data_IF_542108804148
#
_entry.id   IF_542108804148
#
_cell.length_a   1.000
_cell.length_b   1.000
_cell.length_c   1.000
_cell.angle_alpha   90.00
_cell.angle_beta   90.00
_cell.angle_gamma   90.00
#
_symmetry.space_group_name_H-M   'P 1'
#
loop_
_entity.id
_entity.type
_entity.pdbx_description
1 polymer ?
#
# COMPACT_ATOMS: atom_id res chain seq x y z
N UNK A 1 5.46 6.77 -9.08
CA UNK A 1 6.64 6.44 -8.86
C UNK A 1 6.60 4.64 -8.82
N UNK A 2 7.55 3.88 -9.54
CA UNK A 2 7.64 2.64 -9.39
C UNK A 2 7.68 2.37 -7.87
N UNK A 3 7.08 1.63 -7.60
CA UNK A 3 6.77 1.45 -5.78
C UNK A 3 7.37 0.25 -5.51
N UNK A 4 7.45 -0.72 -6.72
CA UNK A 4 7.55 -1.74 -7.09
C UNK A 4 7.83 -2.27 -8.72
N UNK A 5 8.78 -2.53 -8.97
CA UNK A 5 8.89 -3.07 -10.44
C UNK A 5 7.51 -3.64 -10.87
N UNK A 6 6.46 -3.14 -11.54
CA UNK A 6 5.21 -3.99 -11.81
C UNK A 6 4.24 -3.76 -11.78
N UNK A 7 4.23 -3.03 -10.42
CA UNK A 7 2.58 -2.20 -9.79
C UNK A 7 2.83 -1.22 -10.12
N UNK A 8 1.17 -0.63 -11.05
CA UNK A 8 0.54 0.50 -11.64
C UNK A 8 -0.71 0.71 -10.29
N UNK A 9 -0.62 1.78 -10.22
CA UNK A 9 -1.66 3.04 -9.39
C UNK A 9 -2.77 3.41 -10.46
N UNK A 10 -3.70 2.67 -9.83
CA UNK A 10 -5.23 3.12 -11.22
C UNK A 10 -6.19 4.43 -10.32
N UNK A 11 -6.52 5.36 -11.09
CA UNK A 11 -7.52 6.35 -9.86
C UNK A 11 -8.63 6.23 -10.65
N UNK A 12 -9.21 5.35 -10.91
CA UNK A 12 -10.37 5.01 -11.75
C UNK A 12 -11.48 4.46 -10.89
N UNK A 13 -12.20 5.75 -10.10
CA UNK A 13 -13.41 5.15 -9.39
C UNK A 13 -12.92 5.09 -7.71
N UNK A 14 -12.22 5.22 -7.09
CA UNK A 14 -11.43 5.43 -6.37
C UNK A 14 -9.25 4.84 -6.53
N UNK A 15 -9.08 4.09 -5.76
CA UNK A 15 -7.77 4.03 -6.04
C UNK A 15 -7.36 1.97 -5.86
N UNK A 16 -6.93 2.00 -7.32
CA UNK A 16 -6.74 0.12 -7.10
C UNK A 16 -4.98 0.18 -7.46
N UNK A 17 -4.66 -1.03 -7.10
CA UNK A 17 -3.20 -1.41 -7.43
C UNK A 17 -3.33 -2.25 -8.66
N UNK A 18 -2.71 -2.00 -9.74
CA UNK A 18 -2.39 -3.28 -10.95
C UNK A 18 -1.33 -3.81 -10.73
N UNK A 19 -1.19 -5.16 -11.05
CA UNK A 19 -0.06 -6.28 -11.18
C UNK A 19 -0.17 -6.96 -12.09
N UNK A 20 0.36 -6.98 -13.51
CA UNK A 20 0.01 -7.58 -14.58
C UNK A 20 -1.62 -7.74 -14.84
N UNK A 21 -2.32 -8.86 -14.61
CA UNK A 21 -3.72 -8.91 -14.90
C UNK A 21 -4.59 -8.71 -13.45
N UNK A 22 -3.61 -8.99 -12.11
CA UNK A 22 -4.50 -8.81 -11.18
C UNK A 22 -5.09 -7.42 -10.87
N UNK A 23 -6.02 -6.99 -10.23
CA UNK A 23 -6.33 -5.73 -9.30
C UNK A 23 -6.64 -5.69 -8.22
N UNK A 24 -5.85 -5.26 -7.26
CA UNK A 24 -6.76 -5.33 -5.53
C UNK A 24 -7.02 -3.83 -5.64
N UNK A 25 -8.40 -3.38 -5.19
CA UNK A 25 -8.80 -2.28 -4.67
C UNK A 25 -8.27 -1.74 -3.18
N UNK A 26 -7.54 -0.39 -3.53
CA UNK A 26 -7.13 0.12 -1.92
C UNK A 26 -8.40 0.67 -1.36
N UNK A 27 -8.46 0.54 -0.02
CA UNK A 27 -9.12 0.61 1.12
C UNK A 27 -9.02 2.30 1.00
N UNK A 28 -9.61 3.11 1.20
CA UNK A 28 -9.88 4.59 2.35
C UNK A 28 -9.72 5.01 2.80
N UNK A 29 -9.03 4.29 3.77
CA UNK A 29 -8.52 4.46 4.53
C UNK A 29 -6.79 4.39 4.37
N UNK A 30 -6.41 3.34 3.74
CA UNK A 30 -5.01 2.85 3.28
C UNK A 30 -4.90 4.11 1.93
N UNK A 31 -5.32 5.09 1.42
CA UNK A 31 -5.01 5.54 0.19
C UNK A 31 -3.72 6.53 1.18
N UNK A 32 -4.10 6.77 2.77
CA UNK A 32 -3.52 8.27 3.02
C UNK A 32 -2.06 7.11 3.09
N UNK A 33 -1.91 5.98 3.50
CA UNK A 33 -0.43 5.17 3.20
C UNK A 33 0.15 5.37 1.79
N UNK A 34 -0.55 4.91 0.82
CA UNK A 34 -0.46 5.09 -0.49
C UNK A 34 0.30 6.71 -0.73
N UNK A 35 -0.35 7.84 -0.36
CA UNK A 35 -0.43 9.16 -0.22
C UNK A 35 0.98 9.67 0.11
N UNK A 36 1.54 8.64 1.26
CA UNK A 36 2.53 8.78 2.16
C UNK A 36 4.07 8.78 1.61
N UNK A 37 3.58 7.23 0.67
CA UNK A 37 4.58 6.38 -0.33
C UNK A 37 4.80 7.40 -1.23
N UNK A 38 3.97 8.24 -2.40
CA UNK A 38 4.12 8.84 -3.14
C UNK A 38 4.63 10.10 -3.49
N UNK A 39 4.76 10.87 -1.50
CA UNK A 39 5.38 11.78 -1.55
C UNK A 39 6.75 11.37 -1.19
N UNK A 40 7.32 10.11 -1.19
CA UNK A 40 8.72 9.39 -0.63
C UNK A 40 9.11 9.24 0.64
N UNK A 41 7.94 9.46 1.68
CA UNK A 41 8.14 9.06 2.65
C UNK A 41 8.05 8.03 3.06
N UNK A 42 9.50 7.30 3.22
CA UNK A 42 10.17 6.23 3.85
C UNK A 42 10.90 6.19 4.90
N UNK A 43 10.63 6.95 5.96
CA UNK A 43 10.73 7.58 7.15
C UNK A 43 9.97 6.65 8.11
N UNK A 44 9.96 6.03 9.21
CA UNK A 44 9.11 5.36 9.77
C UNK A 44 8.22 6.35 11.12
N UNK A 45 9.00 7.23 11.59
CA UNK A 45 8.76 8.00 12.22
C UNK A 45 7.81 8.95 11.85
N UNK A 46 8.07 9.72 10.68
CA UNK A 46 7.26 10.52 9.68
C UNK A 46 6.04 9.94 9.40
N UNK A 47 6.10 8.57 9.15
CA UNK A 47 5.21 7.78 8.45
C UNK A 47 4.09 7.86 9.26
N UNK A 48 4.44 7.33 10.47
CA UNK A 48 3.90 7.37 11.54
C UNK A 48 3.10 8.56 12.11
N UNK A 49 3.89 9.61 12.15
CA UNK A 49 2.87 10.97 12.74
C UNK A 49 1.83 11.54 11.55
N UNK A 50 2.64 10.90 10.21
CA UNK A 50 1.33 11.62 9.60
C UNK A 50 0.22 10.49 9.63
N UNK A 51 0.33 9.69 9.54
CA UNK A 51 -1.21 8.80 9.63
C UNK A 51 -1.48 9.02 10.85
N UNK A 52 -0.89 9.08 11.98
CA UNK A 52 -1.41 9.80 13.11
C UNK A 52 -2.65 10.65 12.80
N UNK A 53 -1.92 11.63 12.75
CA UNK A 53 -2.49 13.15 11.62
C UNK A 53 -3.18 12.82 11.04
N UNK A 54 -3.37 12.24 9.97
CA UNK A 54 -4.55 12.09 9.13
C UNK A 54 -5.75 11.02 9.57
N UNK A 55 -5.08 9.91 10.09
CA UNK A 55 -6.40 9.27 10.70
C UNK A 55 -6.89 8.99 11.83
N UNK A 56 -6.11 10.68 12.88
CA UNK A 56 -6.60 10.69 14.29
C UNK A 56 -6.59 9.38 15.04
N UNK A 57 -5.85 8.17 14.40
CA UNK A 57 -5.74 7.09 15.65
C UNK A 57 -4.22 7.25 15.94
N UNK A 58 -4.37 6.57 17.31
CA UNK A 58 -2.89 6.35 18.21
C UNK A 58 -2.07 6.24 16.98
N UNK A 59 -0.92 6.06 17.62
CA UNK A 59 0.50 6.13 17.28
C UNK A 59 0.54 4.14 16.48
N UNK A 60 0.16 3.70 17.59
CA UNK A 60 0.10 1.68 17.82
C UNK A 60 -0.72 1.38 16.84
N UNK A 61 -2.06 2.24 16.57
CA UNK A 61 -2.94 1.70 15.59
C UNK A 61 -2.41 2.18 14.37
N UNK A 62 -2.19 3.33 13.81
CA UNK A 62 -0.85 3.81 12.56
C UNK A 62 -0.24 2.86 12.56
N UNK A 63 0.78 1.90 13.38
CA UNK A 63 1.70 1.38 13.31
C UNK A 63 1.21 -0.45 12.73
N UNK A 64 -0.01 -1.02 13.35
CA UNK A 64 -0.67 -1.93 13.24
C UNK A 64 -1.62 -2.10 11.83
N UNK A 65 -1.74 -0.64 11.21
CA UNK A 65 -2.10 -0.63 10.58
C UNK A 65 -1.34 -0.72 9.06
N UNK A 66 -0.45 -0.52 9.04
CA UNK A 66 0.96 -0.15 7.98
C UNK A 66 1.77 -1.88 8.07
N UNK A 67 1.73 -2.33 9.26
CA UNK A 67 2.14 -3.58 9.31
C UNK A 67 1.12 -4.71 8.64
N UNK A 68 -0.50 -4.25 8.32
CA UNK A 68 -1.42 -4.89 7.84
C UNK A 68 -1.28 -4.30 6.45
N UNK A 69 -1.28 -3.36 5.95
CA UNK A 69 -1.36 -2.70 4.71
C UNK A 69 0.31 -3.67 4.28
N UNK A 70 1.53 -3.39 4.38
CA UNK A 70 2.61 -3.75 4.39
C UNK A 70 2.60 -5.92 3.94
N UNK A 71 1.46 -5.81 4.88
CA UNK A 71 1.24 -7.86 4.35
C UNK A 71 0.02 -7.68 3.75
N UNK A 72 -1.05 -7.38 3.53
CA UNK A 72 -2.22 -7.03 2.27
C UNK A 72 -1.32 -7.08 0.97
N UNK A 73 -0.60 -6.08 0.81
CA UNK A 73 0.23 -5.98 0.01
C UNK A 73 1.37 -7.13 -1.04
N UNK A 74 2.45 -7.39 0.23
CA UNK A 74 3.34 -8.49 0.27
C UNK A 74 2.53 -9.92 -0.08
N UNK A 75 1.44 -10.39 0.32
CA UNK A 75 0.93 -11.10 -0.16
C UNK A 75 0.55 -10.95 -1.73
N UNK A 76 -0.35 -10.33 -1.94
CA UNK A 76 -0.60 -9.84 -3.10
C UNK A 76 0.29 -9.74 -4.16
N UNK A 77 1.73 -9.38 -4.37
CA UNK A 77 2.66 -9.36 -4.75
C UNK A 77 3.49 -10.89 -4.59
N UNK A 78 3.27 -11.59 -3.76
CA UNK A 78 3.95 -13.07 -4.02
C UNK A 78 3.12 -14.21 -4.82
N UNK A 79 1.75 -13.47 -4.72
CA UNK A 79 0.72 -14.41 -5.67
C UNK A 79 1.07 -14.50 -7.18
N UNK A 80 1.53 -13.29 -7.36
CA UNK A 80 1.81 -13.40 -8.43
C UNK A 80 3.46 -14.14 -9.15
N UNK A 81 4.17 -13.83 -8.18
CA UNK A 81 4.97 -14.58 -8.04
C UNK A 81 5.19 -16.73 -8.24
N UNK A 82 3.65 -16.64 -7.67
CA UNK A 82 3.52 -18.03 -7.95
C UNK A 82 3.05 -18.28 -9.07
N UNK A 83 2.00 -17.51 -9.81
CA UNK A 83 1.74 -17.40 -10.88
C UNK A 83 2.84 -17.83 -11.89
N UNK A 84 3.90 -16.79 -11.75
CA UNK A 84 5.00 -16.94 -13.00
C UNK A 84 6.00 -18.01 -12.47
N UNK A 85 5.82 -18.92 -11.74
CA UNK A 85 6.83 -19.91 -11.58
C UNK A 85 5.95 -21.07 -12.18
N UNK A 86 5.01 -21.31 -12.12
CA UNK A 86 4.11 -22.08 -12.38
C UNK A 86 3.40 -22.28 -14.01
N UNK A 87 3.26 -21.23 -14.66
CA UNK A 87 2.57 -20.69 -15.66
C UNK A 87 3.54 -21.18 -16.54
#
# INVERSE_FOLDING_TARGET
MKWKTGVEILRENGTWLKLGDKKKKVSEEDECILKLMEKGIKDDDRFLKYMTEITSEDSIGAGLRLAQFVEDYGDFLMERKKDEVFG
#
